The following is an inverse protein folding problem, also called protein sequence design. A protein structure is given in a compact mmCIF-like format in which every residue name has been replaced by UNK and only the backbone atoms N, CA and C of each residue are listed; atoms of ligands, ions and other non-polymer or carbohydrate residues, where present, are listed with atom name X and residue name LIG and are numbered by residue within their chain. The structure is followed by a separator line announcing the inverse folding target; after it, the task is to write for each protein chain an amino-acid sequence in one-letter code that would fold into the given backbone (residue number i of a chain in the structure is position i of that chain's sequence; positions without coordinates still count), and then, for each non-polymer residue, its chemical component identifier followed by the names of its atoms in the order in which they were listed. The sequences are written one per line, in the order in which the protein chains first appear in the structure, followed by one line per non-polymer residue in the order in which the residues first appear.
data_IF_770024841163
#
_entry.id   IF_770024841163
#
_cell.length_a   1.000
_cell.length_b   1.000
_cell.length_c   1.000
_cell.angle_alpha   90.00
_cell.angle_beta   90.00
_cell.angle_gamma   90.00
#
_symmetry.space_group_name_H-M   'P 1'
#
loop_
_entity.id
_entity.type
_entity.pdbx_description
1 polymer ?
#
# COMPACT_ATOMS: atom_id res chain seq x y z
N UNK A 1 -26.83 22.65 -18.07
CA UNK A 1 -26.48 21.49 -16.75
C UNK A 1 -25.40 21.36 -16.86
N UNK A 2 -24.57 22.10 -15.51
CA UNK A 2 -23.32 22.13 -15.37
C UNK A 2 -22.91 20.65 -14.89
N UNK A 3 -22.09 20.16 -15.75
CA UNK A 3 -21.52 18.45 -15.36
C UNK A 3 -19.96 18.99 -14.97
N UNK A 4 -19.75 20.13 -13.52
CA UNK A 4 -18.76 19.49 -12.97
C UNK A 4 -18.77 18.52 -12.14
N UNK A 5 -18.20 17.62 -12.99
CA UNK A 5 -17.69 15.94 -12.62
C UNK A 5 -16.68 16.32 -11.51
N UNK A 6 -17.32 15.53 -10.66
CA UNK A 6 -16.98 16.05 -8.90
C UNK A 6 -15.33 15.00 -8.82
N UNK A 7 -14.54 16.31 -9.44
CA UNK A 7 -13.09 15.67 -9.45
C UNK A 7 -12.25 15.44 -8.12
N UNK A 8 -12.09 14.28 -7.92
CA UNK A 8 -12.02 14.05 -6.67
C UNK A 8 -10.39 14.55 -6.03
N UNK A 9 -10.00 14.99 -5.44
CA UNK A 9 -8.54 16.14 -5.13
C UNK A 9 -7.76 15.08 -4.62
N UNK A 10 -6.57 14.52 -5.44
CA UNK A 10 -5.97 13.77 -4.79
C UNK A 10 -4.40 14.51 -4.55
N UNK A 11 -3.90 13.98 -3.42
CA UNK A 11 -2.41 14.40 -2.90
C UNK A 11 -1.82 13.55 -3.31
N UNK A 12 -0.05 13.22 -3.32
CA UNK A 12 0.53 13.12 -3.59
C UNK A 12 1.58 13.37 -2.41
N UNK A 13 1.92 12.63 -1.10
CA UNK A 13 2.89 13.39 0.02
C UNK A 13 3.74 12.43 -0.21
N UNK A 14 5.24 12.79 -0.80
CA UNK A 14 6.48 12.10 -0.19
C UNK A 14 7.16 12.37 1.35
N UNK A 15 7.87 10.98 1.71
CA UNK A 15 8.40 10.81 2.78
C UNK A 15 9.42 10.60 2.70
N UNK A 16 11.29 11.29 3.01
CA UNK A 16 11.56 11.51 3.15
C UNK A 16 12.78 11.73 1.94
N UNK A 17 13.67 11.19 1.67
CA UNK A 17 14.75 11.41 0.45
C UNK A 17 14.21 11.38 -0.85
N UNK A 18 13.61 9.56 -0.71
CA UNK A 18 13.45 9.06 -2.06
C UNK A 18 11.64 9.48 -2.10
N UNK A 19 11.24 9.77 -1.33
CA UNK A 19 9.60 10.26 -1.64
C UNK A 19 9.87 11.96 -2.05
N UNK A 20 10.53 12.65 -1.52
CA UNK A 20 11.15 13.88 -2.53
C UNK A 20 11.10 13.76 -3.91
N UNK A 21 11.98 12.86 -4.19
CA UNK A 21 12.45 12.61 -5.65
C UNK A 21 11.46 11.92 -6.43
N UNK A 22 10.21 11.50 -5.59
CA UNK A 22 9.34 10.75 -6.97
C UNK A 22 8.40 12.13 -7.00
N UNK A 23 7.67 12.69 -6.14
CA UNK A 23 7.27 14.17 -5.69
C UNK A 23 7.88 14.77 -6.91
N UNK A 24 9.09 15.51 -6.92
CA UNK A 24 9.72 16.28 -8.10
C UNK A 24 9.85 15.85 -9.01
N UNK A 25 9.77 14.17 -9.15
CA UNK A 25 9.77 13.64 -10.76
C UNK A 25 8.61 13.80 -11.20
N UNK A 26 7.73 13.50 -10.14
CA UNK A 26 6.11 13.55 -10.96
C UNK A 26 5.80 15.45 -10.92
N UNK A 27 6.46 16.44 -10.67
CA UNK A 27 5.61 17.69 -10.10
C UNK A 27 6.57 17.94 -12.43
N UNK A 28 7.20 17.18 -12.73
CA UNK A 28 7.37 17.23 -14.26
C UNK A 28 6.90 16.15 -15.85
N UNK A 29 5.95 15.81 -14.94
CA UNK A 29 5.05 14.81 -15.89
C UNK A 29 3.87 15.45 -15.70
N UNK A 30 3.35 15.60 -17.56
CA UNK A 30 2.22 16.32 -17.82
C UNK A 30 1.09 15.54 -16.78
N UNK A 31 1.11 14.36 -16.76
CA UNK A 31 -0.30 13.66 -16.30
C UNK A 31 -0.49 14.13 -14.61
N UNK A 32 0.41 14.48 -14.01
CA UNK A 32 0.23 14.82 -12.99
C UNK A 32 -0.48 16.35 -12.34
N UNK A 33 -0.31 17.00 -13.72
CA UNK A 33 -1.76 18.18 -13.49
C UNK A 33 -2.63 17.90 -13.04
N UNK A 34 -2.55 18.85 -11.96
CA UNK A 34 -3.72 18.98 -11.03
C UNK A 34 -3.89 18.11 -9.65
N UNK A 35 -2.86 17.18 -9.57
CA UNK A 35 -2.38 16.64 -8.19
C UNK A 35 -1.90 18.00 -7.07
N UNK A 36 -2.65 17.69 -5.94
CA UNK A 36 -1.70 18.16 -4.65
C UNK A 36 -0.40 17.77 -4.50
N UNK A 37 1.00 18.09 -4.55
CA UNK A 37 2.22 17.64 -4.16
C UNK A 37 2.67 18.07 -2.91
N UNK A 38 2.99 17.38 -1.90
CA UNK A 38 3.51 18.03 -0.94
C UNK A 38 4.80 17.13 -0.22
N UNK A 39 6.12 17.20 0.00
CA UNK A 39 7.13 16.93 1.02
C UNK A 39 7.30 16.89 2.10
N UNK A 40 7.34 15.59 3.25
CA UNK A 40 7.88 16.20 4.39
C UNK A 40 9.47 15.29 4.59
N UNK A 41 10.11 15.95 4.89
CA UNK A 41 11.42 15.66 5.23
C UNK A 41 12.23 16.41 6.30
N UNK A 42 13.58 15.34 6.97
CA UNK A 42 13.88 16.09 8.23
C UNK A 42 15.42 16.20 7.63
N UNK A 43 15.09 16.25 6.31
CA UNK A 43 16.83 16.47 5.90
C UNK A 43 17.07 17.83 4.65
N UNK A 44 17.54 19.22 5.17
CA UNK A 44 17.44 20.60 4.21
C UNK A 44 18.20 20.16 3.45
N UNK A 45 19.41 19.33 3.22
CA UNK A 45 19.64 19.09 2.17
C UNK A 45 19.58 18.40 1.07
N UNK A 46 18.24 17.71 1.35
CA UNK A 46 17.32 16.49 0.68
C UNK A 46 16.54 17.35 0.01
N UNK A 47 15.85 18.02 0.66
CA UNK A 47 14.48 19.24 0.11
C UNK A 47 15.46 20.39 -0.80
N UNK A 48 16.73 20.45 -0.49
CA UNK A 48 17.02 21.65 -1.76
C UNK A 48 17.35 20.77 -2.85
N UNK A 49 17.47 19.33 -2.89
CA UNK A 49 17.76 18.55 -4.14
C UNK A 49 16.75 18.52 -5.22
N UNK A 50 15.81 18.82 -4.67
CA UNK A 50 14.59 18.81 -5.22
C UNK A 50 13.86 20.32 -6.07
N UNK A 51 14.38 20.44 -7.42
CA UNK A 51 14.67 21.90 -7.87
C UNK A 51 13.47 21.64 -8.80
N UNK A 52 12.55 20.56 -9.12
CA UNK A 52 11.37 20.92 -9.73
C UNK A 52 10.04 21.12 -9.08
N UNK A 53 10.40 21.12 -8.13
CA UNK A 53 8.95 21.07 -6.80
C UNK A 53 9.16 22.23 -6.33
N UNK A 54 7.81 23.43 -6.46
CA UNK A 54 7.83 24.66 -5.50
C UNK A 54 8.11 24.70 -4.47
N UNK A 55 9.05 25.88 -3.48
CA UNK A 55 8.97 25.52 -2.15
C UNK A 55 8.29 25.41 -1.35
N UNK A 56 6.83 26.10 -1.69
CA UNK A 56 5.73 25.71 -0.42
C UNK A 56 5.30 24.57 -0.13
N UNK A 57 5.79 23.53 -1.66
CA UNK A 57 5.62 22.13 -1.41
C UNK A 57 6.80 21.27 -0.17
N UNK A 58 7.51 22.17 -0.26
CA UNK A 58 8.74 21.31 0.50
C UNK A 58 8.70 21.78 2.37
N UNK A 59 8.70 20.80 3.33
CA UNK A 59 8.06 20.98 4.76
C UNK A 59 9.55 20.32 4.88
N UNK A 60 9.99 21.10 5.94
CA UNK A 60 11.04 20.81 6.63
C UNK A 60 10.73 20.46 7.67
N UNK A 61 10.58 19.05 8.74
CA UNK A 61 10.46 18.63 9.86
C UNK A 61 11.53 18.59 10.67
N UNK A 62 10.74 18.94 12.39
CA UNK A 62 11.41 18.58 13.29
C UNK A 62 12.91 19.74 13.49
N UNK A 63 12.54 20.95 12.60
CA UNK A 63 14.02 22.11 12.62
C UNK A 63 14.44 22.24 14.10
N UNK A 64 13.70 22.15 15.26
CA UNK A 64 14.27 22.30 16.87
C UNK A 64 15.04 21.24 17.62
N UNK A 65 14.82 19.71 16.79
CA UNK A 65 15.90 18.71 17.29
C UNK A 65 16.62 18.35 16.50
N UNK A 66 16.28 17.95 14.87
CA UNK A 66 17.17 17.48 14.54
C UNK A 66 18.02 18.16 13.55
N UNK A 67 17.29 19.79 13.30
CA UNK A 67 18.69 20.97 13.36
C UNK A 67 18.62 20.78 11.47
N UNK A 68 17.19 20.23 10.65
CA UNK A 68 17.78 19.75 9.19
C UNK A 68 19.16 18.62 8.88
N UNK A 69 19.27 18.28 9.76
CA UNK A 69 20.32 17.12 9.45
C UNK A 69 20.09 15.55 9.33
N UNK A 70 18.64 15.64 8.92
CA UNK A 70 18.14 14.24 9.00
C UNK A 70 17.57 13.17 9.74
N UNK A 71 17.04 12.06 9.71
CA UNK A 71 17.00 11.21 11.27
C UNK A 71 17.92 10.38 11.34
N UNK A 72 18.77 10.64 9.80
CA UNK A 72 19.85 9.25 10.54
C UNK A 72 19.99 7.77 10.59
N UNK A 73 18.55 7.38 9.29
CA UNK A 73 18.08 5.83 9.54
C UNK A 73 17.86 5.60 10.44
N UNK A 74 17.22 6.55 11.83
CA UNK A 74 16.52 6.05 12.61
C UNK A 74 15.10 6.40 12.46
N UNK A 75 14.14 4.89 12.43
CA UNK A 75 12.92 5.53 12.34
C UNK A 75 11.92 6.03 13.49
N UNK A 76 12.76 5.78 14.58
CA UNK A 76 11.98 6.34 15.72
C UNK A 76 11.99 8.39 15.72
N UNK A 77 13.58 8.32 15.18
CA UNK A 77 13.72 9.93 14.92
C UNK A 77 12.46 10.77 14.13
N UNK A 78 12.11 9.77 12.97
CA UNK A 78 11.73 10.26 11.76
C UNK A 78 10.25 10.23 12.16
N UNK A 79 9.56 9.10 13.00
CA UNK A 79 8.07 8.89 13.35
C UNK A 79 8.05 10.30 14.87
N UNK A 80 9.27 10.36 15.45
CA UNK A 80 8.78 11.71 16.11
C UNK A 80 8.64 13.18 15.39
N UNK A 81 9.68 13.11 14.60
CA UNK A 81 9.69 14.20 13.34
C UNK A 81 8.19 14.74 12.85
N UNK A 82 7.14 13.90 12.39
CA UNK A 82 6.38 13.76 11.87
C UNK A 82 5.10 13.95 12.94
N UNK A 83 5.00 13.11 13.81
CA UNK A 83 4.22 13.67 15.18
C UNK A 83 4.68 14.85 15.42
N UNK A 84 5.67 15.73 15.58
CA UNK A 84 5.54 17.39 15.73
C UNK A 84 4.55 18.24 15.00
N UNK A 85 4.70 17.32 13.37
CA UNK A 85 4.57 18.30 12.51
C UNK A 85 2.48 18.07 11.85
N UNK A 86 1.92 17.43 12.78
CA UNK A 86 1.17 16.68 12.58
C UNK A 86 -0.06 17.56 12.40
N UNK A 87 0.04 19.22 12.79
CA UNK A 87 -1.06 20.28 12.28
C UNK A 87 -0.83 20.56 10.68
N UNK A 88 0.45 20.79 10.56
CA UNK A 88 0.91 21.08 8.74
C UNK A 88 0.36 19.56 8.05
N UNK A 89 0.68 18.20 8.72
CA UNK A 89 0.53 17.61 8.08
C UNK A 89 -1.36 17.32 7.94
N UNK A 90 -2.22 17.47 9.01
CA UNK A 90 -3.63 17.34 8.61
C UNK A 90 -3.83 19.04 7.70
N UNK A 91 -3.13 20.20 7.70
CA UNK A 91 -3.47 21.04 7.04
C UNK A 91 -4.05 20.36 5.44
N UNK A 92 -2.71 19.96 4.85
CA UNK A 92 -2.46 19.17 3.81
C UNK A 92 -3.37 18.02 3.42
N UNK A 93 -3.62 17.65 4.31
CA UNK A 93 -4.37 15.89 3.95
C UNK A 93 -5.96 16.29 3.88
N UNK A 94 -6.34 17.79 4.78
CA UNK A 94 -7.82 17.66 4.14
C UNK A 94 -8.07 18.23 2.95
N UNK A 95 -6.92 18.74 2.65
CA UNK A 95 -7.11 19.52 0.95
C UNK A 95 -7.44 18.34 -0.27
N UNK A 96 -6.92 17.00 0.20
CA UNK A 96 -7.33 15.97 -0.80
C UNK A 96 -8.81 15.10 -0.07
N UNK A 97 -9.21 14.26 -0.87
CA UNK A 97 -9.96 13.25 -0.70
C UNK A 97 -9.44 11.98 -0.57
N UNK A 98 -8.61 11.55 -1.96
CA UNK A 98 -7.57 10.69 -2.05
C UNK A 98 -5.73 11.03 -1.53
N UNK A 99 -5.06 10.54 -0.65
CA UNK A 99 -3.88 10.77 -0.26
C UNK A 99 -3.14 9.18 -0.76
N UNK A 100 -2.09 9.41 -1.37
CA UNK A 100 -1.20 8.67 -2.06
C UNK A 100 0.32 9.05 -1.09
N UNK A 101 0.63 8.24 -0.56
CA UNK A 101 1.74 8.26 0.25
C UNK A 101 3.17 7.56 -0.29
N UNK A 102 4.25 8.01 -0.54
CA UNK A 102 5.34 7.72 -1.20
C UNK A 102 6.65 7.85 -0.50
N UNK A 103 7.55 6.75 -0.15
CA UNK A 103 8.50 7.33 0.22
C UNK A 103 9.22 5.49 0.25
N UNK A 104 10.93 5.97 0.87
CA UNK A 104 11.85 4.86 0.94
C UNK A 104 11.80 4.04 1.78
N UNK A 105 11.14 3.29 2.52
CA UNK A 105 11.74 2.07 3.46
C UNK A 105 13.34 1.85 3.74
N UNK A 106 13.83 1.43 5.27
CA UNK A 106 14.95 1.89 5.04
C UNK A 106 15.58 2.99 5.85
N UNK A 107 14.92 3.79 5.66
CA UNK A 107 15.65 5.20 6.04
C UNK A 107 15.04 5.71 7.31
N UNK A 108 15.08 6.67 7.94
CA UNK A 108 14.72 7.53 9.06
C UNK A 108 13.47 7.95 8.98
N UNK A 109 13.13 9.01 8.06
CA UNK A 109 11.89 9.86 7.91
C UNK A 109 11.17 8.98 7.27
N UNK A 110 10.88 8.80 6.29
CA UNK A 110 9.58 7.57 5.74
C UNK A 110 9.65 6.56 6.21
N UNK A 111 10.07 5.53 7.17
CA UNK A 111 10.18 3.96 7.80
C UNK A 111 9.50 4.86 8.77
N UNK A 112 10.03 5.55 9.77
CA UNK A 112 9.37 6.10 11.25
C UNK A 112 7.88 6.99 10.56
N UNK A 113 7.88 7.86 9.56
CA UNK A 113 6.83 8.77 9.25
C UNK A 113 5.55 8.08 9.29
N UNK A 114 5.83 7.52 7.68
CA UNK A 114 4.86 6.99 6.66
C UNK A 114 3.12 6.61 7.59
N UNK A 115 3.60 5.47 8.68
CA UNK A 115 2.49 5.26 10.30
C UNK A 115 2.28 6.58 10.70
N UNK A 116 2.43 7.54 10.90
CA UNK A 116 2.30 8.53 11.90
C UNK A 116 0.83 8.83 10.62
N UNK A 117 1.29 9.39 9.33
CA UNK A 117 0.68 10.03 8.45
C UNK A 117 -0.86 9.12 7.99
N UNK A 118 -0.87 7.94 7.75
CA UNK A 118 -1.89 6.67 7.51
C UNK A 118 -2.28 6.61 8.47
N UNK A 119 -2.25 7.19 9.69
CA UNK A 119 -3.17 7.23 11.05
C UNK A 119 -3.96 8.44 11.36
N UNK A 120 -3.50 9.78 11.04
CA UNK A 120 -3.92 10.87 10.95
C UNK A 120 -4.88 10.57 9.39
N UNK A 121 -4.65 10.22 8.32
CA UNK A 121 -5.33 9.93 7.12
C UNK A 121 -7.07 9.53 7.83
N UNK A 122 -6.49 8.06 8.44
CA UNK A 122 -7.85 7.50 8.54
C UNK A 122 -8.66 8.03 10.21
N UNK A 123 -7.65 9.14 10.86
CA UNK A 123 -8.19 9.76 11.61
C UNK A 123 -9.35 10.74 10.95
N UNK A 124 -8.96 11.43 10.28
CA UNK A 124 -9.46 12.36 9.56
C UNK A 124 -10.74 11.84 8.42
N UNK A 125 -10.96 10.34 8.20
CA UNK A 125 -11.99 9.78 7.07
C UNK A 125 -11.26 9.87 5.97
N UNK A 126 -10.48 10.07 5.41
CA UNK A 126 -8.68 10.42 4.68
C UNK A 126 -8.94 8.68 3.89
N UNK A 127 -9.05 8.23 2.48
CA UNK A 127 -8.66 7.72 1.57
C UNK A 127 -7.39 7.23 1.39
N UNK A 128 -6.76 6.57 1.97
CA UNK A 128 -4.76 6.81 2.05
C UNK A 128 -4.71 5.28 1.19
N UNK A 129 -3.25 5.74 0.31
CA UNK A 129 -2.54 4.05 -0.21
C UNK A 129 -0.89 4.41 0.02
N UNK A 130 -0.61 3.70 0.35
CA UNK A 130 1.20 3.88 0.73
C UNK A 130 1.43 3.24 -0.47
N UNK A 131 2.63 3.78 -0.93
CA UNK A 131 3.05 2.91 -2.47
C UNK A 131 4.71 3.38 -1.40
N UNK A 132 5.29 2.14 -1.14
CA UNK A 132 6.86 2.38 -0.51
C UNK A 132 7.78 1.19 -1.46
N UNK A 133 8.83 2.51 -1.78
CA UNK A 133 9.98 1.46 -2.58
C UNK A 133 10.60 0.74 -1.14
N UNK A 134 11.46 -0.12 -1.51
CA UNK A 134 12.45 -1.35 -0.53
C UNK A 134 13.54 -0.78 -1.36
N UNK A 135 14.66 -1.06 -0.52
CA UNK A 135 15.88 0.00 -0.77
C UNK A 135 16.55 -1.65 -1.53
N UNK A 136 17.59 -1.35 -2.52
CA UNK A 136 18.15 -2.35 -3.72
C UNK A 136 19.31 -3.17 -2.29
N UNK A 137 19.29 -4.81 -2.77
CA UNK A 137 20.06 -5.12 -1.76
C UNK A 137 22.21 -5.13 -1.33
N UNK A 138 22.12 -4.28 -2.11
CA UNK A 138 23.59 -3.53 -2.18
C UNK A 138 23.63 -2.37 -1.24
N UNK A 139 22.45 -2.12 -0.92
CA UNK A 139 22.06 -0.47 0.49
C UNK A 139 22.62 -0.87 1.74
N UNK A 140 22.53 -2.29 1.67
CA UNK A 140 23.50 -3.27 2.84
C UNK A 140 21.90 -3.66 4.16
N UNK A 141 22.80 -4.46 4.70
CA UNK A 141 21.78 -5.74 5.31
C UNK A 141 20.82 -5.04 6.18
N UNK A 142 21.28 -4.01 7.24
CA UNK A 142 20.90 -3.01 8.18
C UNK A 142 19.69 -2.49 7.67
N UNK A 143 19.57 -1.62 6.23
CA UNK A 143 18.89 -0.86 6.00
C UNK A 143 17.80 -1.83 5.16
N UNK A 144 17.95 -2.83 4.77
CA UNK A 144 17.05 -4.16 4.38
C UNK A 144 16.50 -4.48 5.24
N UNK A 145 16.67 -4.73 6.34
CA UNK A 145 15.79 -4.86 7.75
C UNK A 145 15.03 -4.08 8.22
N UNK A 146 15.92 -3.10 8.27
CA UNK A 146 14.76 -1.61 8.57
C UNK A 146 13.63 -1.47 7.84
N UNK A 147 13.78 -1.68 6.34
CA UNK A 147 12.58 -1.49 5.37
C UNK A 147 12.05 -2.56 5.69
N UNK A 148 11.97 -4.29 5.86
CA UNK A 148 11.22 -4.93 6.31
C UNK A 148 10.40 -4.67 7.26
N UNK A 149 10.94 -4.58 8.38
CA UNK A 149 10.12 -4.28 9.78
C UNK A 149 8.96 -3.12 9.54
N UNK A 150 9.79 -1.89 9.40
CA UNK A 150 8.67 -0.58 8.36
C UNK A 150 7.63 -1.07 7.64
N UNK A 151 7.76 -2.10 6.25
CA UNK A 151 7.24 -2.49 5.64
C UNK A 151 5.84 -3.55 6.89
N UNK A 152 6.48 -4.31 7.69
CA UNK A 152 5.40 -4.92 8.57
C UNK A 152 4.60 -4.18 9.51
N UNK A 153 5.14 -3.30 9.90
CA UNK A 153 4.35 -2.34 10.44
C UNK A 153 3.67 -1.86 9.85
N UNK A 154 3.39 -1.32 8.88
CA UNK A 154 2.63 -0.40 7.99
C UNK A 154 1.61 -1.51 7.03
N UNK A 155 1.74 -2.53 7.04
CA UNK A 155 0.84 -3.78 6.80
C UNK A 155 0.06 -3.94 8.10
N UNK A 156 0.42 -4.06 8.85
CA UNK A 156 -0.45 -4.31 10.41
C UNK A 156 -1.53 -2.84 10.78
N UNK A 157 -1.09 -1.57 9.86
CA UNK A 157 -1.74 -0.23 10.04
C UNK A 157 -2.72 -0.18 9.12
N UNK A 158 -2.64 -0.27 7.76
CA UNK A 158 -3.47 -0.20 6.94
C UNK A 158 -3.57 -1.12 5.58
N UNK A 159 -4.25 -1.34 5.28
CA UNK A 159 -5.04 -2.60 4.08
C UNK A 159 -4.63 -1.78 2.94
N UNK A 160 -3.89 -0.96 2.55
CA UNK A 160 -3.86 -0.34 1.04
C UNK A 160 -1.99 -0.16 1.45
N UNK A 161 -1.46 -0.50 1.53
CA UNK A 161 0.35 -0.71 1.21
C UNK A 161 0.74 -1.87 0.17
N UNK A 162 1.62 -0.90 -0.70
CA UNK A 162 1.97 -1.63 -1.38
C UNK A 162 3.62 -1.61 -1.26
N UNK A 163 4.85 -2.79 -0.92
CA UNK A 163 6.10 -2.21 -1.20
C UNK A 163 6.60 -3.06 -2.63
N UNK A 164 7.35 -1.87 -2.99
CA UNK A 164 8.20 -2.18 -4.17
C UNK A 164 9.09 -2.45 -4.08
N UNK A 165 10.12 -3.60 -4.16
CA UNK A 165 11.50 -4.03 -4.13
C UNK A 165 12.16 -2.94 -5.69
N UNK A 166 13.23 -2.26 -5.05
CA UNK A 166 13.82 -1.28 -6.11
C UNK A 166 15.07 -2.15 -6.75
N UNK A 167 15.30 -3.49 -6.49
CA UNK A 167 15.88 -4.90 -6.87
C UNK A 167 15.02 -5.23 -8.67
N UNK A 168 14.10 -5.23 -8.59
CA UNK A 168 13.36 -5.41 -9.75
C UNK A 168 13.96 -5.10 -10.96
N UNK A 169 14.40 -3.65 -10.98
CA UNK A 169 14.89 -2.40 -11.78
C UNK A 169 16.21 -3.16 -12.64
N UNK A 170 16.86 -4.20 -11.74
CA UNK A 170 18.06 -5.03 -12.74
C UNK A 170 17.46 -5.71 -13.50
N UNK A 171 16.36 -6.50 -13.52
CA UNK A 171 15.86 -6.89 -14.69
C UNK A 171 15.86 -6.42 -15.92
N UNK A 172 15.59 -4.87 -16.03
CA UNK A 172 15.44 -4.25 -17.28
C UNK A 172 16.53 -3.54 -17.79
N UNK A 173 17.35 -2.61 -16.53
CA UNK A 173 18.71 -2.13 -16.43
C UNK A 173 20.01 -3.14 -17.37
N UNK A 174 20.76 -1.50 -18.25
CA UNK A 174 21.65 -2.58 -18.73
C UNK A 174 22.84 -2.11 -17.75
N UNK A 175 23.76 -3.57 -17.84
CA UNK A 175 24.73 -3.77 -16.63
C UNK A 175 25.56 -2.90 -16.63
N UNK A 176 25.70 -1.91 -17.89
CA UNK A 176 26.74 -0.82 -17.57
C UNK A 176 26.23 0.69 -17.23
N UNK A 177 24.65 0.75 -16.88
CA UNK A 177 23.97 1.82 -16.90
C UNK A 177 24.52 2.17 -15.32
N UNK A 178 24.33 3.49 -15.63
CA UNK A 178 25.03 4.75 -14.46
C UNK A 178 24.86 4.28 -13.34
N UNK A 179 25.48 4.42 -12.01
CA UNK A 179 24.78 4.01 -10.44
C UNK A 179 23.91 5.60 -10.43
N UNK A 180 23.97 6.81 -10.93
CA UNK A 180 22.61 8.02 -10.74
C UNK A 180 21.92 7.79 -11.60
N UNK A 181 21.95 7.29 -12.96
CA UNK A 181 21.17 7.02 -14.39
C UNK A 181 19.99 6.10 -13.36
N UNK A 182 20.75 4.86 -12.60
CA UNK A 182 19.49 3.96 -12.06
C UNK A 182 18.43 4.17 -10.92
N UNK A 183 19.15 5.25 -10.10
CA UNK A 183 18.27 5.88 -9.21
C UNK A 183 17.15 7.05 -9.66
N UNK A 184 17.42 7.60 -10.89
CA UNK A 184 16.83 8.90 -12.14
C UNK A 184 15.75 7.63 -12.31
N UNK A 185 16.13 6.44 -12.81
CA UNK A 185 14.70 5.49 -13.53
C UNK A 185 13.82 4.96 -12.83
N UNK A 186 14.36 4.70 -11.38
CA UNK A 186 13.87 4.01 -10.18
C UNK A 186 12.83 5.17 -10.09
N UNK A 187 13.12 6.18 -9.97
CA UNK A 187 12.10 7.47 -9.46
C UNK A 187 11.11 7.93 -10.40
N UNK A 188 11.79 7.86 -11.85
CA UNK A 188 10.39 8.25 -13.03
C UNK A 188 9.73 6.42 -13.25
N UNK A 189 9.79 5.50 -13.05
CA UNK A 189 9.10 4.55 -13.02
C UNK A 189 8.02 4.63 -11.65
N UNK A 190 8.79 4.52 -10.66
CA UNK A 190 8.14 5.36 -9.16
C UNK A 190 6.80 6.00 -9.45
N UNK A 191 7.43 7.28 -10.19
CA UNK A 191 6.83 8.26 -10.18
C UNK A 191 5.03 7.80 -11.29
N UNK A 192 5.70 7.24 -12.87
CA UNK A 192 4.55 6.37 -13.30
C UNK A 192 3.70 5.74 -12.65
N UNK A 193 4.13 4.68 -11.73
CA UNK A 193 3.26 4.17 -10.84
C UNK A 193 2.30 4.11 -10.08
N UNK A 194 2.58 5.52 -9.60
CA UNK A 194 1.72 6.87 -8.80
C UNK A 194 0.54 6.76 -9.72
N UNK A 195 0.91 7.46 -10.91
CA UNK A 195 0.28 7.63 -11.73
C UNK A 195 -0.89 6.63 -12.28
N UNK A 196 -0.10 5.65 -12.50
CA UNK A 196 -1.10 4.60 -12.96
C UNK A 196 -1.89 3.89 -11.83
N UNK A 197 -1.94 4.52 -10.54
CA UNK A 197 -2.49 3.56 -9.01
C UNK A 197 -3.67 4.96 -9.03
N UNK A 198 -3.40 6.18 -9.10
CA UNK A 198 -4.01 7.25 -9.02
C UNK A 198 -5.28 6.56 -10.07
N UNK A 199 -4.74 6.73 -11.59
CA UNK A 199 -5.91 6.54 -12.61
C UNK A 199 -7.17 5.11 -12.12
N UNK A 200 -6.34 4.11 -11.73
CA UNK A 200 -7.29 2.96 -11.10
C UNK A 200 -8.40 3.65 -9.78
N UNK A 201 -7.91 4.28 -9.26
CA UNK A 201 -8.32 4.80 -7.89
C UNK A 201 -9.55 6.20 -8.05
N UNK A 202 -9.69 7.04 -9.31
CA UNK A 202 -10.13 8.46 -9.45
C UNK A 202 -11.85 7.80 -10.01
N UNK A 203 -12.78 8.34 -8.96
CA UNK A 203 -13.94 8.26 -9.59
C UNK A 203 -14.35 8.51 -10.93
N UNK A 204 -15.48 8.00 -11.18
CA UNK A 204 -16.22 8.65 -12.73
C UNK A 204 -15.52 7.80 -13.63
N UNK A 205 -15.10 6.68 -13.28
CA UNK A 205 -14.67 5.55 -14.54
C UNK A 205 -16.02 4.91 -15.13
N UNK A 206 -15.67 4.84 -16.47
CA UNK A 206 -16.59 3.96 -17.08
C UNK A 206 -17.09 2.91 -16.52
N UNK A 207 -15.56 1.78 -16.19
CA UNK A 207 -15.39 0.80 -15.08
C UNK A 207 -14.65 1.40 -13.95
N UNK A 208 -15.42 1.30 -12.56
CA UNK A 208 -14.74 1.99 -11.69
C UNK A 208 -14.01 0.70 -10.80
N UNK A 209 -12.46 0.77 -10.60
CA UNK A 209 -12.12 0.62 -9.21
C UNK A 209 -12.21 1.49 -8.52
N UNK A 210 -12.22 0.64 -6.85
CA UNK A 210 -12.11 2.06 -6.28
C UNK A 210 -11.18 1.69 -4.57
N UNK A 211 -10.85 2.44 -3.87
CA UNK A 211 -10.16 2.12 -2.64
C UNK A 211 -10.16 0.55 -1.71
N UNK A 212 -11.44 0.77 -2.09
CA UNK A 212 -12.13 -0.20 -1.03
C UNK A 212 -11.49 -1.87 -1.78
N UNK A 213 -11.75 -2.09 -3.23
CA UNK A 213 -12.01 -2.88 -3.99
C UNK A 213 -10.27 -3.18 -3.99
N UNK A 214 -9.20 -2.57 -4.18
CA UNK A 214 -8.07 -2.89 -3.90
C UNK A 214 -7.50 -2.89 -2.63
N UNK A 215 -8.13 -2.35 -1.59
CA UNK A 215 -7.94 -3.07 0.60
C UNK A 215 -8.57 -4.76 0.17
N UNK A 216 -9.44 -4.51 -0.42
CA UNK A 216 -9.87 -5.89 -0.42
C UNK A 216 -9.42 -7.21 -0.93
N UNK A 217 -8.58 -6.67 -2.21
CA UNK A 217 -7.16 -7.67 -2.73
C UNK A 217 -6.19 -7.80 -2.03
N UNK A 218 -5.81 -6.37 -1.60
CA UNK A 218 -4.59 -5.92 -0.41
C UNK A 218 -4.46 -6.71 0.67
N UNK A 219 -5.49 -6.80 1.50
CA UNK A 219 -6.01 -6.90 2.25
C UNK A 219 -5.71 -8.36 3.06
N UNK A 220 -5.16 -9.45 1.71
CA UNK A 220 -5.29 -10.60 2.17
C UNK A 220 -4.15 -11.03 2.23
N UNK A 221 -3.37 -10.55 3.54
CA UNK A 221 -2.21 -10.83 4.42
C UNK A 221 -1.06 -11.35 3.40
N UNK A 222 0.23 -10.60 3.99
CA UNK A 222 1.49 -10.72 3.60
C UNK A 222 1.69 -10.88 2.03
N UNK A 223 0.93 -10.07 1.26
CA UNK A 223 1.02 -10.47 -0.17
C UNK A 223 1.82 -9.67 -0.69
N UNK A 224 2.61 -10.26 -1.80
CA UNK A 224 3.65 -9.37 -2.57
C UNK A 224 2.72 -8.88 -4.04
N UNK A 225 2.96 -7.94 -4.18
CA UNK A 225 2.28 -7.21 -5.13
C UNK A 225 3.01 -6.72 -6.63
N UNK A 226 3.13 -7.13 -7.07
CA UNK A 226 3.81 -6.29 -8.59
C UNK A 226 2.71 -4.97 -9.46
N UNK A 227 3.50 -4.46 -9.36
CA UNK A 227 2.55 -3.49 -10.35
C UNK A 227 3.32 -3.17 -11.62
N UNK A 228 2.89 -3.24 -13.13
CA UNK A 228 3.35 -2.34 -14.22
C UNK A 228 2.30 -1.40 -14.50
N UNK A 229 3.06 -0.55 -15.38
CA UNK A 229 2.44 0.58 -16.19
C UNK A 229 2.82 0.46 -17.83
N UNK A 230 2.21 0.85 -18.55
CA UNK A 230 2.61 1.00 -19.73
C UNK A 230 1.48 2.09 -20.51
N UNK A 231 2.30 2.89 -22.17
CA UNK A 231 1.98 3.69 -22.33
C UNK A 231 1.93 3.91 -23.48
N UNK A 232 0.90 4.13 -24.48
CA UNK A 232 1.13 4.05 -25.97
C UNK A 232 0.34 5.38 -26.60
N UNK A 233 1.31 5.83 -27.93
CA UNK A 233 1.05 7.04 -27.87
C UNK A 233 1.19 7.03 -29.46
N UNK A 234 0.64 6.14 -29.96
CA UNK A 234 0.56 5.90 -31.50
C UNK A 234 -0.52 6.68 -32.17
N UNK A 235 -0.41 6.73 -33.90
CA UNK A 235 -1.71 7.52 -34.28
C UNK A 235 -3.27 6.95 -33.74
N UNK A 236 -3.11 5.82 -33.90
CA UNK A 236 -4.59 4.95 -33.48
C UNK A 236 -4.62 4.38 -32.40
N UNK A 237 -5.77 4.30 -31.78
CA UNK A 237 -5.83 4.02 -30.05
C UNK A 237 -5.59 2.37 -30.06
N UNK A 238 -5.85 1.70 -31.25
CA UNK A 238 -5.53 0.48 -31.54
C UNK A 238 -4.27 0.32 -31.26
N UNK A 239 -3.11 0.99 -32.18
CA UNK A 239 -1.93 0.73 -31.85
C UNK A 239 -1.02 1.66 -30.41
N UNK A 240 -1.92 2.32 -30.05
CA UNK A 240 -1.51 2.73 -28.68
C UNK A 240 -2.02 1.39 -27.55
N UNK A 241 -3.18 0.42 -27.71
CA UNK A 241 -3.20 -0.50 -26.63
C UNK A 241 -1.93 -1.33 -27.14
N UNK A 242 -1.56 -1.65 -28.07
CA UNK A 242 -0.92 -2.88 -28.71
C UNK A 242 0.71 -2.37 -27.88
N UNK A 243 1.20 -0.92 -28.26
CA UNK A 243 2.17 -0.34 -27.44
C UNK A 243 2.23 -0.26 -25.87
N UNK A 244 0.78 -0.02 -25.43
CA UNK A 244 0.84 0.14 -23.81
C UNK A 244 1.05 -1.29 -22.96
N UNK A 245 0.36 -2.96 -24.07
CA UNK A 245 0.47 -3.99 -23.65
C UNK A 245 1.70 -4.39 -23.87
N UNK A 246 2.75 -4.08 -24.89
CA UNK A 246 4.66 -4.38 -24.94
C UNK A 246 5.25 -4.20 -23.65
N UNK A 247 4.25 -2.61 -23.84
CA UNK A 247 5.51 -1.58 -22.46
C UNK A 247 4.78 -2.22 -20.89
N UNK A 248 3.66 -2.58 -20.61
CA UNK A 248 3.31 -3.32 -19.41
C UNK A 248 3.90 -4.18 -19.14
N UNK A 249 4.09 -5.59 -19.83
CA UNK A 249 4.91 -6.66 -20.15
C UNK A 249 6.24 -6.41 -19.88
N UNK A 250 6.87 -5.61 -19.97
CA UNK A 250 8.25 -5.04 -19.68
C UNK A 250 8.75 -3.99 -18.69
N UNK A 251 7.65 -3.51 -18.04
CA UNK A 251 7.25 -2.93 -16.89
C UNK A 251 8.36 -3.36 -15.54
N UNK A 252 9.30 -2.82 -15.52
CA UNK A 252 10.41 -3.29 -14.37
C UNK A 252 9.63 -3.51 -12.85
N UNK A 253 8.70 -2.65 -12.88
CA UNK A 253 7.98 -3.15 -11.18
C UNK A 253 7.12 -4.45 -11.24
N UNK A 254 6.87 -4.69 -12.39
CA UNK A 254 5.51 -6.19 -12.78
C UNK A 254 7.03 -7.28 -12.46
N UNK A 255 7.81 -7.20 -12.50
CA UNK A 255 9.14 -8.12 -12.55
C UNK A 255 9.03 -9.27 -13.70
N UNK A 256 8.41 -9.00 -14.75
CA UNK A 256 7.69 -9.71 -16.07
C UNK A 256 6.56 -10.13 -16.22
N UNK A 257 6.60 -10.88 -17.43
CA UNK A 257 4.61 -11.15 -17.19
C UNK A 257 4.70 -12.83 -16.82
N UNK A 258 5.43 -13.17 -16.36
CA UNK A 258 5.39 -14.38 -15.77
C UNK A 258 4.71 -14.00 -14.36
N UNK A 259 4.99 -13.17 -13.52
CA UNK A 259 4.34 -12.58 -12.34
C UNK A 259 2.66 -12.29 -12.85
N UNK A 260 2.36 -11.94 -13.61
CA UNK A 260 0.92 -11.80 -14.21
C UNK A 260 0.45 -12.94 -14.01
N UNK A 261 0.99 -14.21 -14.50
CA UNK A 261 0.65 -15.55 -14.59
C UNK A 261 0.32 -16.16 -13.37
N UNK A 262 0.75 -15.97 -12.55
CA UNK A 262 1.17 -16.52 -11.03
C UNK A 262 0.18 -15.94 -10.05
N UNK A 263 -0.41 -14.60 -10.67
CA UNK A 263 -0.95 -13.91 -9.53
C UNK A 263 -2.47 -14.60 -8.92
N UNK A 264 -2.80 -14.71 -8.08
CA UNK A 264 -3.94 -14.49 -7.37
C UNK A 264 -5.21 -13.81 -6.84
N UNK A 265 -4.45 -12.60 -7.56
CA UNK A 265 -5.87 -11.41 -8.02
C UNK A 265 -4.89 -10.68 -8.73
N UNK A 266 -6.00 -9.48 -9.80
CA UNK A 266 -5.00 -9.22 -10.14
C UNK A 266 -6.29 -7.38 -10.57
N UNK A 267 -5.55 -6.36 -10.36
CA UNK A 267 -6.60 -5.06 -10.83
C UNK A 267 -5.88 -4.65 -12.10
N UNK A 268 -6.50 -4.06 -13.18
CA UNK A 268 -6.30 -3.86 -14.70
C UNK A 268 -7.09 -2.31 -14.49
N UNK A 269 -6.58 -1.56 -14.99
CA UNK A 269 -7.04 -0.19 -15.67
C UNK A 269 -6.67 0.36 -16.64
N UNK A 270 -7.45 0.58 -17.69
CA UNK A 270 -7.34 1.04 -18.65
C UNK A 270 -8.17 2.80 -19.30
N UNK A 271 -6.59 3.08 -19.53
CA UNK A 271 -7.25 4.55 -19.04
C UNK A 271 -6.86 5.39 -20.78
N UNK A 272 -7.58 5.80 -21.74
CA UNK A 272 -7.58 6.10 -23.06
C UNK A 272 -8.34 7.35 -23.42
N UNK A 273 -7.64 8.18 -24.64
CA UNK A 273 -8.74 9.62 -24.87
C UNK A 273 -9.87 9.04 -26.04
N UNK A 274 -10.84 10.02 -26.56
CA UNK A 274 -11.64 10.03 -27.24
C UNK A 274 -11.55 9.27 -28.28
N UNK A 275 -10.07 8.77 -28.63
CA UNK A 275 -10.23 7.90 -30.15
C UNK A 275 -10.44 6.59 -29.29
N UNK A 276 -10.64 6.23 -28.21
CA UNK A 276 -10.93 4.75 -27.59
C UNK A 276 -12.06 4.16 -27.98
N UNK A 277 -12.47 3.05 -28.69
CA UNK A 277 -12.95 2.45 -29.40
C UNK A 277 -13.22 1.25 -27.94
N UNK A 278 -14.92 0.79 -27.88
CA UNK A 278 -14.85 -0.34 -27.28
C UNK A 278 -14.41 -1.65 -27.77
N UNK A 279 -14.38 -1.68 -29.19
CA UNK A 279 -13.48 -2.93 -29.37
C UNK A 279 -11.69 -2.77 -29.02
N UNK A 280 -11.32 -1.87 -29.00
CA UNK A 280 -10.28 -1.43 -28.36
C UNK A 280 -10.10 -1.86 -27.07
N UNK A 281 -11.03 -1.40 -25.96
CA UNK A 281 -10.99 -1.57 -25.14
C UNK A 281 -10.97 -3.27 -24.72
N UNK A 282 -11.94 -4.30 -25.06
CA UNK A 282 -12.45 -5.36 -25.37
C UNK A 282 -10.85 -6.38 -25.60
N UNK A 283 -10.44 -5.75 -26.71
CA UNK A 283 -9.20 -6.57 -27.31
C UNK A 283 -8.17 -6.59 -26.18
N UNK A 284 -7.88 -5.27 -25.91
CA UNK A 284 -6.98 -4.90 -24.71
C UNK A 284 -6.88 -5.78 -23.75
N UNK A 285 -8.19 -5.48 -23.08
CA UNK A 285 -8.50 -7.06 -21.74
C UNK A 285 -8.75 -8.22 -22.09
N UNK A 286 -9.01 -8.37 -23.07
CA UNK A 286 -8.82 -9.99 -23.84
C UNK A 286 -6.89 -10.53 -23.84
N UNK A 287 -6.42 -9.76 -23.99
CA UNK A 287 -5.11 -9.76 -24.02
C UNK A 287 -4.45 -9.80 -22.73
N UNK A 288 -4.50 -8.88 -21.75
CA UNK A 288 -4.58 -8.99 -20.22
C UNK A 288 -4.85 -10.14 -19.42
N UNK A 289 -6.04 -10.36 -20.18
CA UNK A 289 -6.62 -11.64 -19.26
C UNK A 289 -5.85 -12.99 -19.65
N UNK A 290 -5.85 -13.13 -21.12
CA UNK A 290 -4.76 -14.22 -21.75
C UNK A 290 -3.18 -13.72 -20.94
N UNK A 291 -2.87 -12.87 -20.63
CA UNK A 291 -1.68 -12.49 -19.86
C UNK A 291 -1.66 -13.22 -18.02
N UNK A 292 -2.86 -12.90 -17.75
CA UNK A 292 -2.58 -13.30 -16.37
C UNK A 292 -3.36 -14.34 -15.77
N UNK A 293 -3.57 -15.34 -17.01
CA UNK A 293 -4.56 -16.67 -16.71
C UNK A 293 -5.91 -16.09 -16.15
N UNK A 294 -6.65 -15.31 -16.04
CA UNK A 294 -7.58 -14.74 -15.29
C UNK A 294 -7.90 -15.17 -14.21
N UNK A 295 -7.89 -14.67 -13.05
CA UNK A 295 -7.80 -15.82 -11.63
C UNK A 295 -9.18 -14.87 -11.18
N UNK A 296 -9.53 -15.88 -10.08
CA UNK A 296 -10.96 -15.44 -9.90
C UNK A 296 -11.44 -14.09 -8.98
N UNK A 297 -10.07 -13.53 -8.34
CA UNK A 297 -10.18 -12.15 -8.12
C UNK A 297 -9.58 -11.21 -9.19
N UNK A 298 -10.65 -10.63 -10.16
CA UNK A 298 -10.54 -9.63 -11.14
C UNK A 298 -10.85 -8.40 -11.27
N UNK A 299 -10.50 -7.32 -10.96
CA UNK A 299 -10.86 -5.77 -10.82
C UNK A 299 -10.31 -5.25 -12.07
N UNK A 300 -11.15 -4.83 -12.86
CA UNK A 300 -11.20 -4.09 -14.30
C UNK A 300 -11.53 -3.20 -14.38
N UNK A 301 -11.03 -1.95 -14.55
CA UNK A 301 -11.12 -0.39 -14.88
C UNK A 301 -11.34 -0.04 -16.03
N UNK A 302 -11.79 1.02 -16.92
CA UNK A 302 -11.59 1.40 -18.04
C UNK A 302 -12.25 3.00 -17.69
N UNK A 303 -11.67 3.99 -17.73
CA UNK A 303 -11.54 5.15 -18.19
C UNK A 303 -11.35 6.16 -19.36
N UNK A 304 -12.00 7.24 -20.02
CA UNK A 304 -12.08 7.68 -20.68
C UNK A 304 -11.53 8.93 -19.67
N UNK A 305 -10.14 9.86 -20.25
CA UNK A 305 -9.39 11.40 -19.87
C UNK A 305 -9.82 12.17 -21.41
N UNK A 306 -10.25 13.28 -21.02
CA UNK A 306 -10.57 13.83 -22.55
C UNK A 306 -9.06 14.94 -22.53
N UNK A 307 -8.30 15.38 -23.96
CA UNK A 307 -7.56 15.63 -24.20
C UNK A 307 -6.68 14.68 -24.74
N UNK A 308 -6.32 12.94 -24.30
CA UNK A 308 -5.79 12.32 -24.59
C UNK A 308 -5.39 11.79 -26.12
N UNK A 309 -6.49 12.15 -26.94
CA UNK A 309 -6.73 11.82 -28.21
C UNK A 309 -6.94 9.81 -28.73
N UNK A 310 -5.53 9.56 -29.03
CA UNK A 310 -5.40 8.10 -29.23
C UNK A 310 -4.53 7.37 -28.45
N UNK A 311 -4.25 8.36 -27.19
CA UNK A 311 -3.01 8.00 -26.35
C UNK A 311 -3.78 6.77 -25.42
N UNK A 312 -2.96 5.86 -24.71
CA UNK A 312 -3.55 4.52 -24.21
C UNK A 312 -3.15 4.75 -22.99
N UNK A 313 -2.96 4.72 -21.71
CA UNK A 313 -2.11 4.01 -20.22
C UNK A 313 -3.03 2.64 -19.80
N UNK A 314 -2.20 1.96 -19.62
CA UNK A 314 -2.51 0.30 -19.27
C UNK A 314 -2.07 0.69 -17.84
N UNK A 315 -2.67 -0.06 -16.33
CA UNK A 315 -2.16 -0.51 -15.58
C UNK A 315 -2.58 -1.70 -14.97
N UNK A 316 -1.72 -2.67 -14.43
CA UNK A 316 -1.56 -3.79 -13.73
C UNK A 316 -1.31 -4.31 -12.57
N UNK A 317 -1.76 -4.97 -11.61
CA UNK A 317 -1.38 -4.85 -10.42
C UNK A 317 -1.67 -6.21 -9.89
N UNK A 318 -0.36 -6.93 -9.67
CA UNK A 318 -0.64 -8.38 -9.45
C UNK A 318 -0.38 -8.59 -7.64
N UNK A 319 -1.45 -9.68 -7.47
CA UNK A 319 -1.26 -10.10 -6.26
C UNK A 319 -1.59 -11.21 -6.04
N UNK A 320 -0.12 -11.81 -5.01
CA UNK A 320 0.43 -13.35 -4.98
C UNK A 320 0.27 -13.13 -3.08
N UNK A 321 -0.73 -14.10 -2.74
CA UNK A 321 -1.35 -14.86 -1.36
C UNK A 321 0.29 -15.04 -0.97
N UNK A 322 0.28 -15.65 0.35
CA UNK A 322 0.83 -16.30 1.13
C UNK A 322 0.38 -17.30 1.04
N UNK A 323 0.62 -18.67 0.80
CA UNK A 323 -0.29 -19.94 0.90
C UNK A 323 -0.30 -20.63 2.59
N UNK A 324 0.49 -20.22 3.40
CA UNK A 324 0.56 -20.27 4.51
C UNK A 324 -0.94 -19.75 5.17
N UNK A 325 -0.79 -18.55 4.97
CA UNK A 325 -2.31 -18.06 5.78
C UNK A 325 -3.62 -18.15 4.59
N UNK A 326 -3.23 -18.28 3.55
CA UNK A 326 -4.79 -18.22 2.55
C UNK A 326 -5.07 -19.92 3.46
N UNK A 327 -4.33 -20.62 3.76
CA UNK A 327 -5.17 -21.86 4.26
C UNK A 327 -5.77 -21.74 5.47
N UNK A 328 -5.06 -20.58 6.41
CA UNK A 328 -5.65 -20.38 7.77
C UNK A 328 -6.83 -19.78 7.04
N UNK A 329 -6.97 -19.02 6.41
CA UNK A 329 -8.36 -17.98 6.01
C UNK A 329 -9.50 -18.79 5.69
N UNK A 330 -9.07 -20.05 4.21
CA UNK A 330 -10.33 -21.31 4.59
C UNK A 330 -10.74 -21.52 5.69
N UNK A 331 -10.01 -21.91 6.55
CA UNK A 331 -10.38 -22.50 7.85
C UNK A 331 -11.59 -21.65 8.38
N UNK A 332 -11.16 -20.60 8.59
CA UNK A 332 -11.65 -19.10 9.28
C UNK A 332 -13.69 -19.19 8.64
N UNK A 333 -13.38 -18.80 7.41
CA UNK A 333 -14.55 -18.99 6.48
C UNK A 333 -15.47 -19.72 6.88
N UNK A 334 -15.20 -21.04 6.66
CA UNK A 334 -15.59 -22.15 7.01
C UNK A 334 -16.43 -22.35 8.51
N UNK A 335 -16.11 -21.91 9.27
CA UNK A 335 -16.34 -21.41 10.32
C UNK A 335 -17.31 -20.43 10.81
N UNK A 336 -17.25 -19.48 10.22
CA UNK A 336 -18.90 -18.89 10.40
C UNK A 336 -20.00 -19.37 10.17
N UNK A 337 -20.67 -19.10 11.71
CA UNK A 337 -21.95 -19.73 11.81
C UNK A 337 -22.99 -19.72 10.90
N UNK A 338 -23.51 -20.12 9.66
CA UNK A 338 -24.87 -20.00 9.73
C UNK A 338 -25.71 -19.69 9.80
N UNK A 339 -26.17 -18.27 10.24
CA UNK A 339 -27.07 -17.63 10.88
C UNK A 339 -29.05 -18.58 10.26
N UNK A 340 -29.14 -19.63 10.88
CA UNK A 340 -30.28 -20.31 11.13
C UNK A 340 -31.21 -19.31 11.49
N UNK A 341 -32.47 -18.88 10.19
CA UNK A 341 -33.58 -18.40 10.49
C UNK A 341 -34.17 -18.82 11.74
N UNK A 342 -34.61 -18.23 12.64
CA UNK A 342 -35.54 -19.11 13.37
C UNK A 342 -36.91 -18.70 12.60
N UNK A 343 -37.28 -19.55 12.75
CA UNK A 343 -39.03 -19.73 12.94
C UNK A 343 -39.51 -19.45 14.19
N UNK A 344 -40.57 -18.35 14.71
CA UNK A 344 -41.24 -18.02 15.36
C UNK A 344 -42.46 -19.43 15.58
N UNK A 345 -42.04 -20.19 17.19
CA UNK A 345 -43.17 -20.13 17.77
C UNK A 345 -43.00 -20.30 18.98
N UNK A 346 -44.12 -20.10 20.17
CA UNK A 346 -44.72 -19.25 20.91
C UNK A 346 -43.94 -20.05 22.20
N UNK A 347 -44.13 -19.11 23.28
CA UNK A 347 -43.83 -19.23 24.69
C UNK A 347 -43.41 -20.44 25.40
N UNK A 348 -42.34 -20.70 25.86
CA UNK A 348 -42.02 -20.98 27.02
C UNK A 348 -41.07 -20.19 27.84
N UNK A 349 -41.61 -20.40 29.05
CA UNK A 349 -40.85 -19.08 30.20
C UNK A 349 -39.95 -19.57 31.39
N UNK A 350 -38.60 -19.99 30.94
CA UNK A 350 -37.99 -20.75 31.92
C UNK A 350 -36.73 -19.82 31.45
N UNK A 351 -35.56 -19.35 32.51
CA UNK A 351 -34.79 -18.32 32.60
C UNK A 351 -33.33 -19.83 32.17
N UNK A 352 -32.26 -18.93 31.34
CA UNK A 352 -31.10 -20.11 30.58
C UNK A 352 -30.37 -19.59 31.92
N UNK A 353 -30.29 -21.17 32.34
CA UNK A 353 -29.11 -21.77 33.36
C UNK A 353 -28.03 -21.42 32.40
N UNK A 354 -27.16 -21.17 33.11
CA UNK A 354 -25.79 -20.66 32.40
C UNK A 354 -25.01 -21.61 32.47
N UNK A 355 -24.49 -22.22 31.57
CA UNK A 355 -23.52 -23.81 31.47
C UNK A 355 -22.14 -22.87 31.50
N UNK A 356 -21.67 -23.40 32.59
CA UNK A 356 -20.25 -23.56 33.16
C UNK A 356 -19.65 -24.15 31.55
N UNK A 357 -18.34 -23.58 31.22
CA UNK A 357 -17.29 -24.26 30.00
C UNK A 357 -16.54 -25.01 31.22
N UNK A 358 -16.54 -26.29 30.70
CA UNK A 358 -15.45 -27.38 31.49
C UNK A 358 -14.12 -26.66 31.20
N UNK A 359 -13.50 -25.79 31.85
CA UNK A 359 -12.02 -25.95 31.77
C UNK A 359 -11.28 -27.04 31.76
N UNK A 360 -11.13 -27.89 31.39
CA UNK A 360 -9.47 -29.04 30.89
C UNK A 360 -8.51 -28.16 30.98
N UNK A 361 -7.67 -27.97 31.51
CA UNK A 361 -6.45 -27.48 31.80
C UNK A 361 -6.13 -29.45 30.74
N UNK A 362 -5.56 -29.05 29.70
CA UNK A 362 -5.00 -29.94 28.40
C UNK A 362 -4.20 -29.19 28.23
N UNK A 363 -2.62 -29.71 28.94
CA UNK A 363 -0.87 -29.58 28.16
C UNK A 363 -0.37 -27.80 28.00
N UNK A 364 0.55 -27.60 28.54
CA UNK A 364 1.69 -26.89 28.22
C UNK A 364 2.18 -26.70 27.26
N UNK A 365 1.44 -27.81 25.95
CA UNK A 365 2.02 -27.44 24.84
C UNK A 365 3.55 -27.64 24.52
N UNK A 366 4.24 -26.58 24.19
CA UNK A 366 5.95 -26.32 23.61
C UNK A 366 6.53 -26.13 24.79
N UNK A 367 6.03 -26.36 26.29
CA UNK A 367 6.82 -25.61 27.49
C UNK A 367 6.59 -27.32 28.59
N UNK A 368 6.12 -28.55 27.70
CA UNK A 368 6.03 -29.61 28.12
C UNK A 368 7.18 -29.87 28.51
N UNK A 369 8.13 -30.55 29.84
CA UNK A 369 9.70 -30.63 30.05
C UNK A 369 10.68 -29.42 30.59
N UNK A 370 9.91 -28.04 30.58
CA UNK A 370 10.61 -27.23 31.21
C UNK A 370 10.32 -27.17 33.15
N UNK A 371 11.34 -26.88 33.46
CA UNK A 371 11.33 -27.19 35.29
C UNK A 371 10.79 -25.85 35.40
N UNK A 372 9.62 -25.39 36.31
CA UNK A 372 8.88 -24.43 36.48
C UNK A 372 9.77 -23.07 37.03
N UNK A 373 10.06 -21.49 36.62
CA UNK A 373 10.64 -20.75 36.81
C UNK A 373 10.33 -20.26 38.45
N UNK A 374 11.22 -21.00 39.44
CA UNK A 374 11.17 -21.10 41.02
C UNK A 374 12.74 -19.93 41.48
N UNK A 375 12.28 -18.98 41.61
CA UNK A 375 12.94 -17.93 42.33
C UNK A 375 12.62 -17.47 43.77
N UNK A 376 13.87 -18.02 44.47
CA UNK A 376 13.68 -17.64 46.34
C UNK A 376 12.46 -19.11 46.65
N UNK A 377 12.36 -19.94 45.67
CA UNK A 377 10.94 -20.76 46.55
C UNK A 377 9.34 -20.62 46.11
N UNK A 378 9.72 -19.27 45.40
CA UNK A 378 8.14 -19.28 45.12
C UNK A 378 8.10 -19.22 43.14
N UNK A 379 7.26 -20.27 42.54
CA UNK A 379 6.68 -20.50 41.15
C UNK A 379 6.31 -19.62 40.41
N UNK A 380 6.89 -18.97 39.69
CA UNK A 380 6.78 -17.47 38.60
C UNK A 380 5.57 -18.12 37.92
N UNK A 381 5.34 -19.32 37.46
CA UNK A 381 4.36 -20.04 36.24
C UNK A 381 3.06 -19.61 36.88
N UNK A 382 2.72 -19.55 38.35
CA UNK A 382 1.99 -19.37 38.87
C UNK A 382 1.31 -17.70 38.61
N UNK A 383 -0.07 -17.71 37.86
CA UNK A 383 -0.35 -16.07 38.04
C UNK A 383 -0.07 -15.85 39.49
N UNK A 384 -0.23 -14.07 39.56
CA UNK A 384 0.72 -13.40 40.66
C UNK A 384 -0.95 -13.39 41.96
N UNK A 385 -2.18 -13.02 41.09
CA UNK A 385 -3.34 -13.25 42.23
C UNK A 385 -3.66 -14.94 42.58
N UNK A 386 -3.22 -15.69 42.16
CA UNK A 386 -3.23 -17.07 42.78
C UNK A 386 -2.46 -17.31 44.33
N UNK A 387 -0.92 -16.75 43.72
CA UNK A 387 -0.02 -16.80 44.63
C UNK A 387 -0.03 -15.83 45.95
N UNK A 388 -0.89 -15.06 45.25
CA UNK A 388 -1.20 -13.75 46.96
C UNK A 388 -2.11 -14.57 47.22
N UNK A 389 -2.81 -15.32 47.08
CA UNK A 389 -4.78 -15.66 47.63
C UNK A 389 -5.36 -14.43 47.35
N UNK A 390 -5.40 -13.71 46.70
CA UNK A 390 -6.34 -12.66 46.25
C UNK A 390 -7.38 -12.99 46.01
N UNK A 391 -8.93 -12.58 46.93
CA UNK A 391 -10.06 -13.24 46.52
C UNK A 391 -10.28 -12.29 45.45
N UNK A 392 -10.61 -13.24 44.28
CA UNK A 392 -11.54 -12.31 42.95
C UNK A 392 -12.69 -11.97 43.35
N UNK A 393 -13.58 -11.22 43.71
CA UNK A 393 -14.71 -10.48 43.44
C UNK A 393 -15.67 -11.25 42.18
N UNK A 394 -16.57 -12.38 41.92
CA UNK A 394 -17.38 -13.10 41.27
C UNK A 394 -18.67 -12.53 40.94
N UNK A 395 -18.87 -11.45 41.53
CA UNK A 395 -20.26 -10.68 41.26
C UNK A 395 -21.53 -11.54 41.53
N UNK A 396 -21.52 -11.93 42.91
CA UNK A 396 -22.78 -12.44 42.79
C UNK A 396 -23.89 -11.19 43.07
#
# INVERSE_FOLDING_TARGET
MDNSANNSKVMVLGLGGAGGRVVDTLSTIPESAGLLLAVFDTDRNALERLTSLPEECKILCDTQWLLGQGAGGDPIKGQRALSRESARLQGSLNQADLVMIVGGLGGGTATGGAGVVARLAKSLGKSAVLLMEMPFAFEGYGRSKCAEDGLRELLALSDTVLGIPNDLLFSVLPAETAFAEAFRMADLEFARTVIGLIDVLQPGNLLSANVGDLASILRSRKSYAAIGVGAGLEATAAESCNQALNKLADSPFLGGAAKLKDADAVVINLTGGEALTLADVKRTLENVGSMTGMPAKTVIGANIRPGMGSQVHLTAIAVKYDEREAAAAQISEKSKPVARKRKNTAKDTSLPVQQTLPLTITSSGIFEGNTGTVIDGVNFDIPAFVRRQVPIDTGE
#
